data_IF_301187464450
#
_entry.id   IF_301187464450
#
_cell.length_a   1.000
_cell.length_b   1.000
_cell.length_c   1.000
_cell.angle_alpha   90.00
_cell.angle_beta   90.00
_cell.angle_gamma   90.00
#
_symmetry.space_group_name_H-M   'P 1'
#
loop_
_entity.id
_entity.type
_entity.pdbx_description
1 polymer ?
#
# COMPACT_ATOMS: atom_id res chain seq x y z
N UNK A 1 -12.54 18.90 -17.94
CA UNK A 1 -11.83 17.86 -18.28
C UNK A 1 -12.86 16.79 -18.11
N UNK A 2 -13.16 16.81 -16.96
CA UNK A 2 -14.43 15.94 -16.23
C UNK A 2 -15.94 16.17 -16.96
N UNK A 3 -16.01 17.14 -17.67
CA UNK A 3 -17.32 17.18 -19.04
C UNK A 3 -16.98 16.65 -20.01
N UNK A 4 -15.90 16.65 -20.56
CA UNK A 4 -15.23 16.07 -21.66
C UNK A 4 -15.26 14.41 -21.69
N UNK A 5 -15.24 14.16 -20.89
CA UNK A 5 -15.45 12.26 -20.60
C UNK A 5 -16.75 12.06 -20.40
N UNK A 6 -17.52 12.93 -19.32
CA UNK A 6 -19.13 12.79 -19.76
C UNK A 6 -19.99 12.90 -20.82
N UNK A 7 -18.99 13.52 -21.61
CA UNK A 7 -19.60 14.04 -23.05
C UNK A 7 -19.45 12.62 -23.93
N UNK A 8 -18.21 11.92 -23.80
CA UNK A 8 -17.78 10.95 -24.40
C UNK A 8 -18.22 9.64 -23.50
N UNK A 9 -18.80 9.27 -22.77
CA UNK A 9 -19.49 8.41 -21.79
C UNK A 9 -20.96 8.60 -22.85
N UNK A 10 -21.47 10.00 -22.84
CA UNK A 10 -23.03 9.88 -23.08
C UNK A 10 -22.60 9.57 -24.67
N UNK A 11 -22.13 9.88 -25.23
CA UNK A 11 -21.58 9.68 -27.02
C UNK A 11 -21.41 7.95 -27.65
N UNK A 12 -20.82 7.09 -26.18
CA UNK A 12 -20.79 5.80 -25.81
C UNK A 12 -21.95 4.78 -25.85
N UNK A 13 -22.86 5.56 -24.85
CA UNK A 13 -24.37 5.35 -24.48
C UNK A 13 -24.98 5.83 -25.62
N UNK A 14 -24.74 6.64 -26.44
CA UNK A 14 -25.98 6.56 -27.83
C UNK A 14 -25.27 5.93 -28.56
N UNK A 15 -23.67 5.34 -28.72
CA UNK A 15 -23.68 4.36 -29.96
C UNK A 15 -23.94 3.18 -29.45
N UNK A 16 -24.05 2.63 -28.32
CA UNK A 16 -24.17 1.33 -27.76
C UNK A 16 -25.74 1.59 -28.01
N UNK A 17 -26.71 2.21 -27.63
CA UNK A 17 -28.06 1.87 -27.50
C UNK A 17 -28.58 1.65 -28.97
N UNK A 18 -28.43 2.23 -30.08
CA UNK A 18 -28.63 1.67 -31.25
C UNK A 18 -29.05 0.17 -31.09
N UNK A 19 -27.60 -0.40 -30.75
CA UNK A 19 -27.59 -2.15 -30.58
C UNK A 19 -28.21 -2.54 -29.41
N UNK A 20 -28.89 -2.48 -28.39
CA UNK A 20 -29.77 -2.28 -27.38
C UNK A 20 -30.75 -3.02 -27.86
N UNK A 21 -31.38 -1.53 -28.69
CA UNK A 21 -32.49 -1.93 -29.86
C UNK A 21 -32.35 -2.79 -30.97
N UNK A 22 -31.59 -3.04 -31.35
CA UNK A 22 -31.66 -3.90 -32.82
C UNK A 22 -30.95 -5.50 -32.33
N UNK A 23 -31.00 -5.72 -30.84
CA UNK A 23 -30.57 -6.87 -30.72
C UNK A 23 -32.32 -7.40 -29.95
N UNK A 24 -33.06 -6.65 -29.71
CA UNK A 24 -34.61 -6.67 -29.31
C UNK A 24 -35.51 -6.77 -30.85
N UNK A 25 -34.81 -7.44 -31.76
CA UNK A 25 -35.70 -7.45 -32.81
C UNK A 25 -37.22 -8.35 -32.18
N UNK A 26 -38.40 -7.96 -32.32
CA UNK A 26 -39.54 -8.47 -31.78
C UNK A 26 -39.40 -10.40 -32.35
N UNK A 27 -39.42 -11.04 -31.30
CA UNK A 27 -39.28 -12.31 -31.84
C UNK A 27 -41.22 -12.87 -32.08
N UNK A 28 -42.00 -11.71 -31.31
CA UNK A 28 -43.32 -12.22 -31.19
C UNK A 28 -44.44 -10.95 -31.83
N UNK A 29 -44.73 -11.22 -33.12
CA UNK A 29 -45.94 -11.10 -33.81
C UNK A 29 -45.61 -11.78 -35.10
N UNK A 30 -47.31 -11.89 -35.58
CA UNK A 30 -47.67 -12.55 -36.88
C UNK A 30 -46.63 -14.23 -37.36
N UNK A 31 -46.64 -14.82 -36.36
CA UNK A 31 -46.90 -16.50 -36.69
C UNK A 31 -48.55 -17.06 -36.29
N UNK A 32 -48.80 -16.48 -37.53
CA UNK A 32 -50.49 -16.86 -37.69
C UNK A 32 -50.42 -17.34 -39.77
N UNK A 33 -50.36 -18.32 -39.94
CA UNK A 33 -50.52 -18.67 -41.19
C UNK A 33 -49.56 -18.47 -42.38
N UNK A 34 -48.20 -18.50 -41.83
CA UNK A 34 -47.17 -19.16 -43.15
C UNK A 34 -46.61 -20.25 -43.08
N UNK A 35 -46.77 -20.93 -44.49
CA UNK A 35 -46.40 -22.25 -44.98
C UNK A 35 -44.90 -22.73 -44.55
N UNK A 36 -44.75 -24.00 -44.54
CA UNK A 36 -43.19 -24.36 -44.37
C UNK A 36 -42.10 -23.90 -45.21
N UNK A 37 -42.62 -23.55 -46.44
CA UNK A 37 -41.41 -22.95 -47.46
C UNK A 37 -40.87 -21.48 -47.57
N UNK A 38 -42.18 -20.61 -46.56
CA UNK A 38 -42.35 -19.18 -46.14
C UNK A 38 -41.32 -18.89 -44.78
N UNK A 39 -41.25 -20.56 -43.80
CA UNK A 39 -40.71 -20.38 -42.78
C UNK A 39 -39.25 -20.45 -42.86
N UNK A 40 -38.87 -21.11 -44.27
CA UNK A 40 -37.29 -21.08 -44.24
C UNK A 40 -37.40 -20.38 -44.49
N UNK A 41 -37.48 -19.43 -45.74
CA UNK A 41 -36.54 -17.87 -45.99
C UNK A 41 -36.89 -16.88 -44.96
N UNK A 42 -37.97 -17.04 -44.57
CA UNK A 42 -37.79 -16.08 -43.02
C UNK A 42 -36.66 -16.32 -41.99
N UNK A 43 -36.30 -17.44 -41.90
CA UNK A 43 -34.93 -17.85 -41.22
C UNK A 43 -33.67 -17.47 -41.77
N UNK A 44 -34.10 -18.00 -42.81
CA UNK A 44 -32.71 -17.14 -43.80
C UNK A 44 -32.59 -15.73 -43.81
N UNK A 45 -33.59 -15.39 -43.78
CA UNK A 45 -33.77 -13.50 -43.78
C UNK A 45 -32.49 -13.29 -42.58
N UNK A 46 -33.49 -13.78 -41.12
CA UNK A 46 -32.93 -13.86 -39.82
C UNK A 46 -31.54 -13.51 -39.73
N UNK A 47 -30.84 -14.88 -40.45
CA UNK A 47 -29.68 -15.30 -40.41
C UNK A 47 -28.86 -14.27 -40.72
N UNK A 48 -29.23 -13.80 -42.88
CA UNK A 48 -28.43 -12.96 -42.82
C UNK A 48 -28.74 -11.63 -42.57
N UNK A 49 -29.70 -11.29 -41.84
CA UNK A 49 -29.61 -9.87 -41.01
C UNK A 49 -28.87 -10.14 -39.51
N UNK A 50 -28.59 -11.01 -38.97
CA UNK A 50 -27.36 -11.68 -37.63
C UNK A 50 -26.32 -11.50 -37.79
N UNK A 51 -25.96 -11.92 -39.65
CA UNK A 51 -24.60 -11.83 -39.60
C UNK A 51 -24.69 -10.53 -40.86
N UNK A 52 -24.86 -9.93 -40.87
CA UNK A 52 -24.92 -8.58 -41.07
C UNK A 52 -24.73 -7.39 -40.03
N UNK A 53 -25.19 -7.66 -39.01
CA UNK A 53 -25.28 -6.84 -38.48
C UNK A 53 -23.91 -7.20 -37.32
N UNK A 54 -23.35 -8.29 -37.46
CA UNK A 54 -22.13 -8.91 -36.70
C UNK A 54 -20.93 -8.31 -37.92
N UNK A 55 -21.00 -8.17 -38.85
CA UNK A 55 -19.95 -7.85 -39.78
C UNK A 55 -19.73 -6.42 -39.44
N UNK A 56 -20.84 -6.20 -39.71
CA UNK A 56 -21.28 -3.96 -39.68
C UNK A 56 -20.81 -3.79 -38.35
N UNK A 57 -20.92 -4.88 -37.10
CA UNK A 57 -20.07 -4.38 -35.78
C UNK A 57 -19.00 -4.77 -35.84
N UNK A 58 -18.56 -5.62 -36.70
CA UNK A 58 -17.22 -5.99 -36.32
C UNK A 58 -16.05 -5.01 -37.52
N UNK A 59 -17.14 -4.00 -38.38
CA UNK A 59 -16.19 -2.97 -38.95
C UNK A 59 -16.54 -1.37 -38.14
N UNK A 60 -17.45 -1.48 -37.07
CA UNK A 60 -17.84 -0.28 -36.13
C UNK A 60 -16.68 -0.68 -34.81
N UNK A 61 -15.66 -2.02 -34.49
CA UNK A 61 -15.44 -2.05 -33.50
C UNK A 61 -13.65 -1.22 -33.61
N UNK A 62 -13.66 -1.01 -34.75
CA UNK A 62 -12.35 0.06 -35.03
C UNK A 62 -13.73 2.36 -34.32
N UNK A 63 -14.48 1.61 -34.16
CA UNK A 63 -15.51 3.35 -33.81
C UNK A 63 -15.14 3.11 -31.99
N UNK A 64 -15.63 1.58 -31.83
CA UNK A 64 -15.44 1.52 -30.28
C UNK A 64 -14.11 1.59 -29.79
N UNK A 65 -12.95 1.09 -30.53
CA UNK A 65 -11.83 1.38 -30.32
C UNK A 65 -11.38 3.30 -29.86
N UNK A 66 -11.35 3.94 -30.77
CA UNK A 66 -11.48 5.42 -30.87
C UNK A 66 -12.08 5.98 -29.49
N UNK A 67 -13.32 5.62 -29.16
CA UNK A 67 -13.87 5.59 -27.63
C UNK A 67 -12.85 5.39 -26.43
N UNK A 68 -12.44 4.73 -26.62
CA UNK A 68 -12.00 3.68 -25.15
C UNK A 68 -10.02 4.17 -25.91
N UNK A 69 -9.54 4.66 -26.67
CA UNK A 69 -8.21 5.31 -26.61
C UNK A 69 -8.70 6.89 -25.96
N UNK A 70 -9.47 7.06 -26.63
CA UNK A 70 -10.30 8.46 -25.92
C UNK A 70 -10.95 8.66 -24.43
N UNK A 71 -11.41 7.85 -23.61
CA UNK A 71 -11.23 7.80 -22.67
C UNK A 71 -10.22 7.33 -21.80
N UNK A 72 -9.88 6.51 -21.95
CA UNK A 72 -7.55 6.10 -21.68
C UNK A 72 -7.07 7.63 -21.21
N UNK A 73 -7.13 8.30 -22.41
CA UNK A 73 -6.36 10.03 -22.85
C UNK A 73 -7.04 10.35 -21.66
N UNK A 74 -8.59 10.72 -21.49
CA UNK A 74 -8.79 11.70 -20.48
C UNK A 74 -8.46 11.08 -19.05
N UNK A 75 -8.53 9.57 -19.05
CA UNK A 75 -8.21 8.93 -17.30
C UNK A 75 -6.61 9.54 -17.26
N UNK A 76 -5.81 9.40 -18.38
CA UNK A 76 -4.68 9.73 -18.26
C UNK A 76 -4.18 11.11 -17.65
N UNK A 77 -4.77 11.78 -18.40
CA UNK A 77 -4.82 13.69 -18.56
C UNK A 77 -5.34 13.82 -16.72
N UNK A 78 -6.65 13.22 -16.43
CA UNK A 78 -6.79 13.63 -14.59
C UNK A 78 -5.75 12.74 -13.96
N UNK A 79 -5.05 11.83 -13.72
CA UNK A 79 -4.13 10.97 -13.39
C UNK A 79 -2.98 11.97 -13.19
N UNK A 80 -2.58 12.81 -14.28
CA UNK A 80 -1.83 13.84 -14.09
C UNK A 80 -1.92 14.73 -13.58
N UNK A 81 -2.91 15.62 -13.63
CA UNK A 81 -3.27 16.84 -12.83
C UNK A 81 -3.87 16.72 -11.52
N UNK A 82 -4.13 15.09 -10.95
CA UNK A 82 -3.68 14.66 -9.67
C UNK A 82 -2.73 14.11 -9.02
N UNK A 83 -1.58 13.32 -10.22
CA UNK A 83 -0.37 13.10 -9.57
C UNK A 83 0.56 15.00 -9.01
N UNK A 84 0.00 16.13 -9.99
CA UNK A 84 0.92 17.27 -10.11
C UNK A 84 0.37 17.91 -8.52
N UNK A 85 -1.19 17.71 -8.70
CA UNK A 85 -1.42 18.31 -7.22
C UNK A 85 -0.79 17.86 -5.81
N UNK A 86 -1.36 16.42 -5.81
CA UNK A 86 -0.33 15.50 -4.82
C UNK A 86 0.91 15.91 -4.41
N UNK A 87 1.88 15.81 -5.34
CA UNK A 87 3.44 16.40 -5.52
C UNK A 87 3.22 18.01 -4.31
N UNK A 88 2.55 19.01 -5.48
CA UNK A 88 2.66 20.65 -5.30
C UNK A 88 1.95 20.59 -3.20
N UNK A 89 1.23 19.60 -3.07
CA UNK A 89 0.46 19.29 -1.44
C UNK A 89 1.43 18.95 -0.50
N UNK A 90 2.15 17.62 -1.05
CA UNK A 90 3.40 17.43 -0.07
C UNK A 90 4.63 18.24 -0.27
N UNK A 91 4.84 19.02 -1.32
CA UNK A 91 6.28 19.92 -1.05
C UNK A 91 5.87 21.01 0.02
N UNK A 92 4.14 21.55 -0.27
CA UNK A 92 3.67 22.29 0.78
C UNK A 92 4.17 21.71 2.28
N UNK A 93 3.66 20.74 2.65
CA UNK A 93 3.60 20.13 4.13
C UNK A 93 5.54 19.99 4.43
N UNK A 94 5.81 19.38 2.98
CA UNK A 94 7.55 19.21 3.74
C UNK A 94 7.65 20.72 3.82
N UNK A 95 7.41 21.55 3.39
CA UNK A 95 8.45 23.20 3.46
C UNK A 95 7.71 23.81 4.75
N UNK A 96 6.58 23.55 5.32
CA UNK A 96 5.85 23.97 6.03
C UNK A 96 6.65 23.59 7.37
N UNK A 97 6.73 21.72 7.12
CA UNK A 97 7.26 21.08 8.54
C UNK A 97 8.81 21.50 8.88
N UNK A 98 9.75 21.90 7.94
CA UNK A 98 10.85 22.08 7.86
C UNK A 98 11.18 23.94 8.57
N UNK A 99 9.75 24.66 8.07
CA UNK A 99 9.82 25.98 9.02
C UNK A 99 9.24 25.59 10.81
N UNK A 100 8.41 24.77 10.58
CA UNK A 100 8.50 24.12 12.02
C UNK A 100 9.68 23.92 12.73
N UNK A 101 9.88 22.90 11.95
CA UNK A 101 11.40 21.95 12.78
C UNK A 101 12.31 23.58 13.36
N UNK A 102 12.84 24.40 12.18
CA UNK A 102 13.91 25.67 12.38
C UNK A 102 13.12 26.69 13.76
N UNK A 103 11.41 27.22 14.05
CA UNK A 103 11.09 27.52 14.95
C UNK A 103 11.16 26.45 15.78
N UNK A 104 11.33 25.87 15.97
CA UNK A 104 11.27 24.78 17.20
C UNK A 104 12.85 24.91 18.15
N UNK A 105 13.73 24.77 16.97
CA UNK A 105 15.20 25.05 17.22
C UNK A 105 15.65 26.29 17.27
N UNK A 106 14.87 27.38 17.11
CA UNK A 106 15.26 28.75 18.01
C UNK A 106 15.01 28.52 18.95
N UNK A 107 13.37 28.00 20.03
CA UNK A 107 12.74 27.93 21.12
C UNK A 107 13.56 27.35 21.60
N UNK A 108 14.56 26.28 21.47
CA UNK A 108 15.30 25.49 22.03
C UNK A 108 16.61 26.36 22.50
N UNK A 109 16.93 26.98 21.23
CA UNK A 109 18.63 27.80 21.74
C UNK A 109 17.97 28.81 22.73
N UNK A 110 16.81 29.67 22.27
CA UNK A 110 16.56 30.67 23.27
C UNK A 110 16.44 30.24 24.92
N UNK A 111 15.87 29.22 24.87
CA UNK A 111 15.73 28.52 26.30
C UNK A 111 17.07 28.03 27.03
N UNK A 112 18.29 27.21 26.35
CA UNK A 112 19.21 26.81 26.84
C UNK A 112 19.94 28.54 26.81
N UNK A 113 19.96 29.32 26.37
CA UNK A 113 20.70 31.10 26.59
C UNK A 113 20.34 31.53 27.97
N UNK A 114 18.62 31.41 28.37
CA UNK A 114 17.68 31.87 29.19
C UNK A 114 18.37 31.11 30.50
N UNK A 115 18.45 29.65 30.17
CA UNK A 115 19.05 28.41 31.54
C UNK A 115 20.16 29.29 32.04
N UNK A 116 21.21 29.53 30.50
CA UNK A 116 22.79 30.10 30.93
C UNK A 116 22.74 31.00 31.55
N UNK A 117 21.85 32.09 31.10
CA UNK A 117 21.84 33.72 32.34
C UNK A 117 21.44 33.26 33.51
N UNK A 118 20.58 32.72 33.43
CA UNK A 118 19.58 32.53 34.94
C UNK A 118 21.09 31.58 36.28
N UNK A 119 22.05 30.79 35.62
CA UNK A 119 22.66 30.02 36.19
C UNK A 119 23.90 31.16 36.37
N UNK A 120 24.33 32.09 35.36
CA UNK A 120 25.24 33.34 36.08
C UNK A 120 24.80 33.87 36.88
N UNK A 121 23.29 34.44 36.89
CA UNK A 121 22.24 35.36 37.92
C UNK A 121 22.66 34.42 39.55
N UNK A 122 22.30 32.92 39.32
CA UNK A 122 22.29 32.32 40.33
C UNK A 122 23.74 32.32 41.36
N UNK A 123 25.02 32.12 39.93
CA UNK A 123 25.99 32.04 41.01
C UNK A 123 26.70 33.68 41.24
N UNK A 124 26.48 34.55 40.66
CA UNK A 124 26.67 35.96 41.21
C UNK A 124 25.76 36.11 42.82
N UNK A 125 24.44 35.60 42.75
CA UNK A 125 24.19 36.01 44.74
C UNK A 125 24.88 35.34 45.30
N UNK A 126 25.04 33.93 44.19
CA UNK A 126 25.66 33.04 45.57
C UNK A 126 27.10 33.47 45.96
N UNK A 127 28.25 34.06 45.05
CA UNK A 127 28.73 34.80 45.58
C UNK A 127 29.03 35.68 46.78
N UNK A 128 28.07 36.92 45.97
CA UNK A 128 27.23 37.90 47.25
C UNK A 128 27.37 37.41 48.97
N UNK A 129 26.36 36.44 48.63
CA UNK A 129 25.88 35.52 50.09
C UNK A 129 27.19 34.71 50.92
N UNK A 130 28.45 34.03 49.66
CA UNK A 130 29.33 33.83 50.77
C UNK A 130 30.93 34.59 50.54
N UNK A 131 30.60 35.74 50.35
CA UNK A 131 31.71 36.38 50.64
C UNK A 131 31.85 36.69 51.86
N UNK A 132 32.69 36.79 53.13
CA UNK A 132 32.67 37.19 54.24
C UNK A 132 32.73 38.50 54.22
N UNK A 133 31.78 39.38 54.59
CA UNK A 133 32.04 40.77 54.75
C UNK A 133 33.18 41.04 55.86
N UNK A 134 34.48 40.70 55.35
CA UNK A 134 35.92 41.68 55.64
C UNK A 134 35.46 42.32 56.04
N UNK A 135 34.88 43.80 56.74
CA UNK A 135 34.92 45.29 57.42
C UNK A 135 36.29 45.33 57.84
N UNK A 136 36.84 45.79 57.18
CA UNK A 136 37.99 46.96 57.70
C UNK A 136 37.76 48.42 56.66
N UNK A 137 37.18 48.78 58.11
CA UNK A 137 37.22 50.67 57.72
C UNK A 137 38.25 51.24 57.60
N UNK A 138 38.42 52.27 56.43
CA UNK A 138 39.28 53.21 56.18
C UNK A 138 38.38 54.55 56.82
N UNK A 139 38.89 55.17 57.82
CA UNK A 139 38.17 56.61 58.01
C UNK A 139 37.96 57.58 57.36
N UNK A 140 36.93 58.09 57.08
CA UNK A 140 36.24 59.76 57.12
C UNK A 140 37.54 60.64 56.73
N UNK A 141 37.76 61.29 55.74
CA UNK A 141 37.77 62.97 55.72
C UNK A 141 37.61 63.63 54.22
N UNK A 142 37.13 64.37 54.94
CA UNK A 142 36.23 65.30 54.67
C UNK A 142 36.91 66.62 53.44
N UNK A 143 36.20 66.91 52.25
CA UNK A 143 36.69 68.30 51.84
C UNK A 143 35.65 68.72 50.50
N UNK A 144 35.07 69.48 50.73
CA UNK A 144 34.03 70.72 50.02
C UNK A 144 34.05 71.04 48.79
N UNK A 145 33.54 71.55 47.87
CA UNK A 145 32.29 72.49 47.56
C UNK A 145 31.96 72.34 45.66
N UNK A 146 31.19 73.18 45.48
CA UNK A 146 30.60 72.60 44.31
C UNK A 146 30.67 73.65 43.16
N UNK A 147 29.43 73.29 41.92
CA UNK A 147 29.04 74.06 41.02
C UNK A 147 28.21 73.27 40.09
N UNK A 148 26.57 73.59 40.37
CA UNK A 148 26.12 74.50 39.72
C UNK A 148 25.78 74.52 38.15
N UNK A 149 25.42 74.17 37.25
CA UNK A 149 24.34 75.34 36.66
C UNK A 149 23.22 74.07 35.73
N UNK A 150 21.87 74.30 36.03
CA UNK A 150 21.08 73.82 35.05
C UNK A 150 21.08 74.90 33.81
N UNK A 151 19.48 75.05 33.31
CA UNK A 151 18.78 74.23 33.72
C UNK A 151 17.43 74.37 31.94
N UNK A 152 16.50 73.41 32.19
CA UNK A 152 14.97 74.36 31.19
C UNK A 152 15.12 72.71 30.32
N UNK A 153 13.85 72.26 29.81
CA UNK A 153 12.38 72.82 30.63
C UNK A 153 11.34 72.80 29.53
N UNK A 154 10.02 72.14 30.24
CA UNK A 154 8.31 72.76 29.39
C UNK A 154 8.78 71.70 28.26
N UNK A 155 7.28 70.99 28.07
CA UNK A 155 5.79 71.07 28.86
C UNK A 155 4.83 70.80 27.27
N UNK A 156 3.64 69.46 27.89
CA UNK A 156 2.30 70.05 27.16
C UNK A 156 2.03 69.17 25.03
N UNK A 157 1.51 67.99 25.51
CA UNK A 157 0.24 67.75 24.98
C UNK A 157 -0.01 68.47 23.65
N UNK A 158 -0.24 67.43 22.32
CA UNK A 158 -1.52 67.50 22.10
C UNK A 158 -1.97 66.30 20.99
N UNK A 159 -3.40 66.25 21.53
CA UNK A 159 -4.08 64.95 20.32
C UNK A 159 -4.47 65.39 18.86
N UNK A 160 -4.67 64.14 18.18
CA UNK A 160 -5.08 64.18 16.92
C UNK A 160 -6.02 62.89 16.62
N UNK A 161 -7.00 63.16 16.96
CA UNK A 161 -8.30 62.52 16.56
C UNK A 161 -8.15 62.07 14.82
N UNK A 162 -8.43 60.83 14.37
CA UNK A 162 -8.46 59.50 13.01
C UNK A 162 -8.91 58.44 13.01
N UNK A 163 -10.41 58.70 13.08
CA UNK A 163 -10.92 57.63 12.72
C UNK A 163 -11.00 56.87 11.64
N UNK A 164 -11.14 55.58 11.53
CA UNK A 164 -12.00 55.34 10.46
C UNK A 164 -11.97 53.40 10.80
N UNK A 165 -13.15 53.17 10.77
CA UNK A 165 -13.74 51.89 11.04
C UNK A 165 -13.31 50.55 9.90
N UNK A 166 -13.12 49.46 9.81
CA UNK A 166 -13.43 48.32 9.69
C UNK A 166 -13.30 46.87 10.79
N UNK A 167 -14.76 46.22 10.78
CA UNK A 167 -15.27 44.97 10.91
C UNK A 167 -14.94 43.81 11.80
N UNK A 168 -15.17 44.13 13.09
CA UNK A 168 -15.52 42.83 14.04
C UNK A 168 -15.52 41.72 12.74
N UNK A 169 -14.55 41.00 12.57
CA UNK A 169 -15.31 39.52 12.34
C UNK A 169 -15.21 38.33 12.99
N UNK A 170 -16.20 38.09 13.97
CA UNK A 170 -16.97 36.89 14.46
C UNK A 170 -16.02 35.63 13.66
N UNK A 171 -15.06 35.02 14.69
CA UNK A 171 -14.88 33.73 14.27
C UNK A 171 -15.35 32.90 14.73
N UNK A 172 -16.37 32.37 13.72
CA UNK A 172 -17.21 31.26 14.15
C UNK A 172 -16.66 30.19 13.97
N UNK A 173 -16.58 29.15 14.98
CA UNK A 173 -15.22 28.13 15.16
C UNK A 173 -16.43 27.17 13.99
N UNK A 174 -15.86 27.35 12.74
CA UNK A 174 -16.90 25.60 12.39
C UNK A 174 -16.37 24.25 12.65
N UNK A 175 -16.96 23.41 12.73
CA UNK A 175 -16.50 22.09 13.53
C UNK A 175 -16.15 20.91 12.36
N UNK A 176 -14.79 20.70 12.57
CA UNK A 176 -14.02 19.60 11.98
C UNK A 176 -14.90 18.49 11.96
N UNK A 177 -15.32 18.34 10.12
CA UNK A 177 -15.99 17.37 10.22
C UNK A 177 -14.81 16.45 10.03
N UNK A 178 -14.31 15.31 10.73
CA UNK A 178 -14.10 14.24 10.20
C UNK A 178 -14.33 13.53 9.18
N UNK A 179 -13.62 13.43 7.70
CA UNK A 179 -13.76 12.15 6.99
C UNK A 179 -12.15 11.65 7.13
N UNK A 180 -12.79 10.00 7.63
CA UNK A 180 -11.73 9.04 7.21
C UNK A 180 -11.26 9.09 5.53
N UNK A 181 -10.45 9.07 5.26
CA UNK A 181 -9.72 8.87 3.72
C UNK A 181 -9.40 7.78 4.42
N UNK A 182 -9.20 6.81 4.30
CA UNK A 182 -8.47 4.96 4.02
C UNK A 182 -8.77 5.36 2.53
N UNK A 183 -7.78 5.42 2.04
CA UNK A 183 -7.35 4.67 0.73
C UNK A 183 -5.87 5.03 -0.23
N UNK A 184 -5.57 3.59 -0.46
CA UNK A 184 -4.05 3.15 -1.00
C UNK A 184 -4.18 3.81 -2.54
N UNK A 185 -3.46 4.21 -2.85
CA UNK A 185 -3.53 4.43 -4.68
C UNK A 185 -1.79 4.85 -5.09
N UNK A 186 -1.11 3.49 -5.22
CA UNK A 186 0.35 3.02 -5.73
C UNK A 186 0.06 3.52 -7.34
N UNK A 187 0.49 4.58 -7.66
CA UNK A 187 0.75 4.68 -9.23
C UNK A 187 2.23 4.33 -9.25
N UNK A 188 2.90 3.53 -9.81
CA UNK A 188 3.82 3.28 -10.25
C UNK A 188 4.30 3.98 -11.77
N UNK A 189 5.36 5.21 -11.62
CA UNK A 189 5.95 5.71 -13.23
C UNK A 189 7.14 5.32 -13.01
N UNK A 190 7.47 4.10 -13.91
CA UNK A 190 8.80 4.02 -14.76
C UNK A 190 9.21 5.12 -15.31
N UNK A 191 10.36 5.59 -14.67
CA UNK A 191 10.94 6.55 -15.68
C UNK A 191 12.35 6.03 -15.60
N UNK A 192 12.96 5.89 -16.95
CA UNK A 192 14.47 5.12 -17.15
C UNK A 192 15.54 5.88 -16.69
N UNK A 193 16.37 6.75 -15.99
CA UNK A 193 17.64 7.55 -16.09
C UNK A 193 18.81 6.56 -15.84
N UNK A 194 19.32 6.02 -16.85
CA UNK A 194 20.85 5.60 -16.63
C UNK A 194 21.29 6.63 -16.03
N UNK A 195 22.05 6.60 -15.23
CA UNK A 195 23.63 6.69 -14.61
C UNK A 195 24.30 5.90 -13.84
N UNK A 196 25.42 5.70 -15.22
CA UNK A 196 26.68 4.95 -14.94
C UNK A 196 27.34 5.64 -13.66
N UNK A 197 27.19 4.96 -12.94
CA UNK A 197 28.44 5.11 -11.45
C UNK A 197 29.88 4.22 -11.28
N UNK A 198 30.83 4.67 -11.17
CA UNK A 198 32.04 3.26 -10.98
C UNK A 198 32.25 2.16 -9.85
N UNK A 199 33.04 1.26 -10.22
CA UNK A 199 33.27 0.07 -9.52
C UNK A 199 34.10 0.64 -8.19
N UNK A 200 33.83 -0.51 -7.04
CA UNK A 200 35.08 -0.26 -6.20
C UNK A 200 35.00 -0.99 -5.27
N UNK A 201 36.29 -1.85 -5.37
CA UNK A 201 36.25 -3.29 -4.58
C UNK A 201 36.77 -3.10 -3.34
N UNK A 202 36.16 -4.03 -2.63
CA UNK A 202 36.66 -4.71 -1.30
C UNK A 202 36.15 -4.62 -0.13
N UNK A 203 35.80 -5.91 0.53
CA UNK A 203 35.70 -6.06 1.74
C UNK A 203 36.45 -5.20 3.26
N UNK A 204 34.81 -5.42 3.89
CA UNK A 204 35.92 -6.07 5.30
C UNK A 204 34.57 -6.12 6.01
N UNK A 205 34.20 -7.60 6.63
CA UNK A 205 33.02 -7.88 7.82
C UNK A 205 33.13 -7.25 9.08
N UNK A 206 32.80 -6.93 9.83
CA UNK A 206 31.98 -5.99 10.68
C UNK A 206 30.90 -6.88 11.23
N UNK A 207 31.28 -8.12 11.90
CA UNK A 207 30.26 -8.79 12.67
C UNK A 207 29.73 -7.63 13.96
N UNK A 208 28.73 -6.65 14.36
CA UNK A 208 28.11 -6.65 15.10
C UNK A 208 27.83 -7.47 16.42
N UNK A 209 28.85 -8.11 17.36
CA UNK A 209 28.68 -8.65 18.84
C UNK A 209 27.02 -7.56 19.23
N UNK A 210 26.13 -7.92 19.44
CA UNK A 210 24.71 -7.26 19.84
C UNK A 210 24.88 -7.95 21.27
N UNK A 211 25.56 -7.52 22.60
CA UNK A 211 25.64 -8.09 23.95
C UNK A 211 23.98 -7.68 24.46
N UNK A 212 23.31 -8.83 24.73
CA UNK A 212 21.87 -8.29 25.56
C UNK A 212 22.32 -7.75 26.63
N UNK A 213 21.57 -6.88 27.72
CA UNK A 213 21.65 -6.11 28.58
C UNK A 213 21.01 -7.24 29.72
N UNK A 214 21.60 -7.68 30.73
CA UNK A 214 21.09 -8.97 31.25
C UNK A 214 20.02 -7.89 32.43
N UNK A 215 18.83 -9.11 32.92
CA UNK A 215 18.09 -8.80 33.72
C UNK A 215 18.60 -8.12 35.51
N UNK A 216 18.32 -7.11 35.42
CA UNK A 216 18.20 -6.60 36.81
C UNK A 216 16.89 -6.32 37.82
N UNK A 217 16.87 -7.50 38.14
CA UNK A 217 16.10 -7.99 39.46
C UNK A 217 16.05 -6.49 40.38
N UNK A 218 15.29 -5.42 40.40
CA UNK A 218 15.34 -4.56 41.63
C UNK A 218 14.30 -4.32 42.29
N UNK A 219 14.06 -5.53 43.25
CA UNK A 219 13.43 -5.15 44.62
C UNK A 219 12.94 -3.64 45.12
N UNK A 220 13.13 -2.67 44.59
CA UNK A 220 12.62 -1.53 45.33
C UNK A 220 11.32 -1.32 46.06
N UNK A 221 11.20 -1.28 47.31
CA UNK A 221 10.19 -0.72 48.29
C UNK A 221 9.94 0.55 48.48
N UNK A 222 8.74 0.95 48.17
CA UNK A 222 8.06 2.43 48.22
C UNK A 222 8.71 3.28 49.28
N UNK A 223 9.68 4.17 49.85
CA UNK A 223 10.08 5.22 50.40
C UNK A 223 8.70 6.56 50.41
N UNK A 224 7.92 6.59 51.13
CA UNK A 224 7.56 7.76 51.51
C UNK A 224 7.99 9.15 51.11
N UNK A 225 7.72 9.53 50.07
CA UNK A 225 8.29 10.95 49.81
C UNK A 225 6.61 12.37 49.60
N UNK A 226 6.23 12.72 50.57
CA UNK A 226 5.19 13.40 50.19
C UNK A 226 5.46 14.82 49.68
N UNK A 227 5.46 14.74 48.45
CA UNK A 227 5.60 15.70 47.38
C UNK A 227 3.79 16.07 46.88
N UNK A 228 3.89 17.45 47.88
CA UNK A 228 2.58 17.98 47.74
C UNK A 228 2.79 18.40 46.65
N UNK A 229 2.37 17.99 45.52
CA UNK A 229 1.70 18.69 44.15
C UNK A 229 0.43 18.08 43.65
N UNK A 230 -0.92 18.54 44.17
CA UNK A 230 -2.21 18.41 43.18
C UNK A 230 -2.20 18.62 41.85
N UNK A 231 -1.92 16.61 41.97
CA UNK A 231 -2.70 16.23 40.40
C UNK A 231 -3.61 16.21 40.01
N UNK A 232 -3.80 17.11 39.49
CA UNK A 232 -5.45 17.61 38.71
C UNK A 232 -5.64 16.37 38.37
N UNK A 233 -6.58 15.48 38.87
CA UNK A 233 -7.53 14.29 38.49
C UNK A 233 -8.09 14.63 36.93
N UNK A 234 -7.56 14.34 35.96
CA UNK A 234 -8.31 14.62 34.76
C UNK A 234 -9.97 13.54 34.79
N UNK A 235 -10.30 14.51 34.43
CA UNK A 235 -12.03 14.26 34.16
C UNK A 235 -12.38 12.82 33.76
N UNK A 236 -13.16 12.10 34.69
CA UNK A 236 -13.42 10.98 34.66
C UNK A 236 -13.99 10.40 32.98
N UNK A 237 -14.67 11.28 32.15
CA UNK A 237 -14.49 11.09 30.68
C UNK A 237 -13.84 11.15 29.66
N UNK A 238 -12.36 12.14 30.40
CA UNK A 238 -11.84 11.49 29.78
C UNK A 238 -10.55 10.23 30.07
N UNK A 239 -10.68 9.43 31.18
CA UNK A 239 -10.07 8.57 31.32
C UNK A 239 -10.90 7.71 30.66
N UNK A 240 -12.04 7.78 30.53
CA UNK A 240 -12.63 6.54 29.88
C UNK A 240 -12.31 6.64 28.45
N UNK A 241 -12.02 7.78 27.87
CA UNK A 241 -11.55 8.09 26.30
C UNK A 241 -10.28 6.98 26.44
N UNK A 242 -9.39 7.25 27.38
CA UNK A 242 -8.43 6.71 27.23
C UNK A 242 -7.79 5.27 27.31
N UNK A 243 -9.17 4.91 28.62
CA UNK A 243 -8.63 3.69 28.63
C UNK A 243 -9.84 3.14 27.29
N UNK A 244 -10.53 3.44 26.25
CA UNK A 244 -11.24 2.42 25.24
C UNK A 244 -9.94 2.79 24.13
N UNK A 245 -9.20 4.44 23.75
CA UNK A 245 -8.07 4.13 22.73
C UNK A 245 -7.38 3.09 22.94
N UNK A 246 -6.89 2.78 24.64
CA UNK A 246 -5.44 1.54 24.56
C UNK A 246 -6.15 0.42 24.46
N UNK A 247 -7.25 0.24 24.73
CA UNK A 247 -7.95 -1.39 24.47
C UNK A 247 -7.89 -1.17 22.76
N UNK A 248 -8.15 -0.44 21.83
CA UNK A 248 -7.95 -0.35 20.77
C UNK A 248 -7.14 -0.57 20.01
N UNK A 249 -5.99 0.25 20.87
CA UNK A 249 -4.37 0.32 20.09
C UNK A 249 -3.67 -1.25 20.61
N UNK A 250 -4.31 -1.36 21.70
CA UNK A 250 -3.62 -3.22 21.67
C UNK A 250 -4.12 -4.12 21.05
N UNK A 251 -5.29 -3.85 20.61
CA UNK A 251 -6.26 -4.97 19.82
C UNK A 251 -5.44 -4.35 18.16
N UNK A 252 -5.72 -3.40 18.00
CA UNK A 252 -5.08 -3.43 16.54
C UNK A 252 -3.60 -3.92 16.25
N UNK A 253 -2.95 -3.45 17.60
CA UNK A 253 -1.22 -4.15 17.72
C UNK A 253 -1.12 -5.34 17.99
N UNK A 254 -2.00 -5.97 18.16
CA UNK A 254 -2.07 -7.49 18.13
C UNK A 254 -2.48 -8.28 16.90
N UNK A 255 -3.42 -7.64 16.27
CA UNK A 255 -3.84 -8.17 15.16
C UNK A 255 -2.85 -8.18 14.17
N UNK A 256 -2.06 -6.73 14.03
CA UNK A 256 -1.05 -6.40 13.41
C UNK A 256 0.37 -7.66 13.66
N UNK A 257 0.65 -7.84 14.92
CA UNK A 257 1.53 -8.92 15.66
C UNK A 257 0.93 -10.43 14.98
N UNK A 258 -0.20 -10.16 14.71
CA UNK A 258 -0.72 -11.31 14.31
C UNK A 258 -0.47 -11.61 12.69
N UNK A 259 -0.63 -10.78 12.23
CA UNK A 259 -0.62 -10.42 10.42
C UNK A 259 1.15 -10.81 10.38
N UNK A 260 1.94 -10.12 11.39
CA UNK A 260 3.56 -10.43 10.83
C UNK A 260 4.12 -11.27 11.53
N UNK A 261 3.24 -12.20 12.39
CA UNK A 261 4.18 -13.59 12.49
C UNK A 261 4.56 -14.34 11.33
N UNK A 262 5.47 -14.58 11.16
CA UNK A 262 6.19 -16.11 10.43
C UNK A 262 5.08 -16.81 10.31
N UNK A 263 4.67 -16.61 8.68
CA UNK A 263 3.55 -18.21 8.78
C UNK A 263 4.59 -19.47 8.76
N UNK A 264 4.38 -20.68 9.07
CA UNK A 264 5.16 -21.61 9.14
C UNK A 264 5.26 -22.49 7.82
N UNK A 265 6.65 -22.41 7.45
CA UNK A 265 7.65 -22.54 6.41
C UNK A 265 6.71 -23.61 5.20
N UNK A 266 6.31 -23.83 4.48
CA UNK A 266 5.32 -25.00 3.78
C UNK A 266 6.50 -25.97 3.61
N UNK A 267 6.24 -27.21 3.90
CA UNK A 267 6.96 -28.63 4.03
C UNK A 267 6.88 -29.09 2.30
N UNK A 268 6.29 -28.53 1.27
CA UNK A 268 6.89 -28.53 -0.25
C UNK A 268 8.53 -27.65 -0.53
N UNK A 269 9.30 -26.97 0.29
CA UNK A 269 10.20 -26.60 0.40
C UNK A 269 11.26 -27.49 0.95
N UNK A 270 10.67 -28.73 1.44
CA UNK A 270 11.57 -29.70 1.59
C UNK A 270 11.44 -31.05 0.52
N UNK A 271 12.54 -31.64 0.30
CA UNK A 271 12.97 -32.40 -0.53
C UNK A 271 12.24 -33.94 -0.76
N UNK A 272 11.21 -33.78 0.36
CA UNK A 272 10.11 -34.88 0.40
C UNK A 272 8.99 -34.95 -0.99
N UNK A 273 8.65 -35.67 -0.91
CA UNK A 273 7.07 -35.93 -1.94
C UNK A 273 6.54 -34.73 -1.49
N UNK A 274 5.94 -34.00 -1.94
CA UNK A 274 4.57 -33.25 -1.14
C UNK A 274 3.36 -34.04 -1.56
N UNK A 275 2.39 -34.00 -0.30
CA UNK A 275 0.95 -34.40 -0.97
C UNK A 275 0.26 -33.30 -1.64
N UNK A 276 -1.11 -33.83 -2.48
CA UNK A 276 -1.54 -32.88 -2.99
C UNK A 276 -2.34 -31.34 -2.05
N UNK A 277 -2.32 -31.68 -0.90
CA UNK A 277 -2.85 -30.64 0.21
C UNK A 277 -1.94 -29.68 0.61
N UNK A 278 -0.32 -30.30 0.84
CA UNK A 278 0.80 -29.44 1.04
C UNK A 278 1.22 -28.35 -0.31
N UNK A 279 1.02 -29.11 -1.55
CA UNK A 279 1.09 -28.07 -2.78
C UNK A 279 -0.30 -26.79 -2.80
N UNK A 280 -1.35 -27.25 -2.31
CA UNK A 280 -2.60 -26.82 -2.03
C UNK A 280 -1.98 -24.92 -1.26
N UNK A 281 -1.65 -25.75 0.00
CA UNK A 281 -1.37 -24.79 1.39
C UNK A 281 0.03 -23.61 0.81
N UNK A 282 0.99 -24.42 -0.12
CA UNK A 282 1.96 -23.63 -0.85
C UNK A 282 1.22 -22.67 -1.28
N UNK A 283 0.25 -22.66 -2.25
CA UNK A 283 -0.43 -21.73 -3.17
C UNK A 283 -0.52 -20.36 -2.19
N UNK A 284 -1.20 -20.34 -1.26
CA UNK A 284 -1.43 -19.70 -0.26
C UNK A 284 -0.03 -18.97 0.40
N UNK A 285 0.59 -19.92 0.23
CA UNK A 285 2.41 -18.87 0.73
C UNK A 285 3.03 -18.29 -0.53
N UNK A 286 2.97 -18.74 -1.26
CA UNK A 286 3.68 -18.36 -2.70
C UNK A 286 2.88 -17.01 -3.15
N UNK A 287 1.49 -17.06 -3.11
CA UNK A 287 0.70 -15.84 -3.67
C UNK A 287 0.31 -15.05 -2.85
N UNK A 288 0.92 -14.55 -2.02
CA UNK A 288 0.63 -13.82 -0.67
C UNK A 288 1.66 -13.03 -0.83
N UNK A 289 0.79 -11.47 -0.67
CA UNK A 289 1.61 -9.99 -1.01
C UNK A 289 2.75 -10.01 -0.50
N UNK A 290 4.07 -9.83 -0.44
CA UNK A 290 5.31 -9.79 -0.10
C UNK A 290 5.04 -7.93 0.39
N UNK A 291 5.90 -7.93 1.80
CA UNK A 291 5.91 -6.61 2.16
C UNK A 291 6.26 -5.59 1.10
N UNK A 292 6.01 -4.30 1.06
CA UNK A 292 6.64 -3.46 -0.08
C UNK A 292 8.77 -3.46 0.59
N UNK A 293 8.99 -3.49 -0.28
CA UNK A 293 10.35 -3.38 -0.25
C UNK A 293 10.89 -2.58 -0.73
N UNK A 294 12.55 -1.87 -0.32
CA UNK A 294 12.63 -1.09 -1.28
C UNK A 294 13.96 -1.09 -2.24
N UNK A 295 14.65 -0.52 -3.46
CA UNK A 295 14.47 -1.18 -4.67
C UNK A 295 15.76 -2.31 -4.87
N UNK A 296 16.35 -2.78 -3.69
CA UNK A 296 17.09 -3.47 -3.72
C UNK A 296 17.00 -4.65 -3.04
N UNK A 297 16.09 -4.38 -1.50
CA UNK A 297 15.35 -5.30 -1.11
C UNK A 297 14.42 -6.47 -1.88
N UNK A 298 13.71 -5.35 -2.57
CA UNK A 298 12.46 -5.88 -3.40
C UNK A 298 13.24 -7.09 -4.31
N UNK A 299 14.69 -6.57 -5.46
CA UNK A 299 15.05 -7.29 -5.69
C UNK A 299 15.46 -8.86 -5.36
N UNK A 300 15.99 -8.53 -4.18
CA UNK A 300 16.40 -10.10 -3.29
C UNK A 300 15.14 -10.96 -2.96
N UNK A 301 14.28 -9.85 -2.82
CA UNK A 301 12.64 -11.01 -2.33
C UNK A 301 11.93 -11.55 -3.50
N UNK A 302 12.26 -10.76 -4.73
CA UNK A 302 11.64 -10.81 -6.14
C UNK A 302 12.34 -12.49 -6.29
N UNK A 303 13.91 -12.41 -6.39
CA UNK A 303 14.49 -13.97 -6.68
C UNK A 303 14.30 -15.05 -6.07
N UNK A 304 14.08 -14.50 -4.35
CA UNK A 304 13.75 -15.55 -3.68
C UNK A 304 12.18 -15.80 -3.99
N UNK A 305 11.57 -15.45 -3.86
CA UNK A 305 10.00 -16.06 -4.49
C UNK A 305 9.97 -16.58 -5.82
N UNK A 306 10.99 -16.51 -6.52
CA UNK A 306 10.96 -17.24 -8.25
C UNK A 306 11.86 -18.52 -7.44
N UNK A 307 12.43 -18.32 -6.83
CA UNK A 307 13.01 -19.65 -6.32
C UNK A 307 11.89 -20.88 -5.97
N UNK A 308 11.35 -19.99 -4.62
CA UNK A 308 10.25 -20.95 -3.85
C UNK A 308 9.38 -21.35 -5.36
N UNK A 309 8.73 -20.42 -6.00
CA UNK A 309 8.09 -20.85 -6.98
C UNK A 309 8.29 -21.90 -7.62
N UNK A 310 9.77 -21.84 -8.24
CA UNK A 310 10.22 -22.84 -8.94
C UNK A 310 10.08 -24.74 -8.08
N UNK A 311 10.74 -24.41 -6.89
CA UNK A 311 10.97 -25.59 -6.14
C UNK A 311 9.26 -26.04 -6.15
N UNK A 312 8.10 -25.32 -6.04
CA UNK A 312 6.90 -25.39 -6.03
C UNK A 312 6.50 -25.97 -7.62
N UNK A 313 6.83 -25.92 -8.35
CA UNK A 313 6.48 -26.79 -9.91
C UNK A 313 7.50 -27.89 -10.19
N UNK A 314 8.86 -27.88 -9.66
CA UNK A 314 9.33 -29.30 -9.20
C UNK A 314 8.34 -30.13 -8.62
N UNK A 315 8.02 -29.86 -7.41
CA UNK A 315 7.21 -30.49 -6.55
C UNK A 315 6.24 -30.95 -7.03
N UNK A 316 5.73 -30.13 -7.71
CA UNK A 316 4.35 -30.63 -8.79
C UNK A 316 4.60 -31.55 -9.79
N UNK A 317 5.49 -31.08 -10.32
CA UNK A 317 6.34 -32.56 -11.33
C UNK A 317 6.24 -33.95 -10.75
N UNK A 318 6.80 -33.78 -9.64
CA UNK A 318 7.14 -35.04 -8.63
C UNK A 318 6.14 -35.32 -8.17
N UNK A 319 4.84 -34.95 -7.67
CA UNK A 319 3.96 -35.81 -7.61
C UNK A 319 3.07 -36.05 -9.03
N UNK A 320 3.23 -35.20 -9.75
CA UNK A 320 2.42 -36.07 -11.44
C UNK A 320 3.09 -37.03 -11.44
N UNK A 321 4.39 -37.57 -11.54
CA UNK A 321 5.23 -38.43 -11.82
C UNK A 321 4.62 -39.65 -10.70
N UNK A 322 4.78 -39.60 -9.67
CA UNK A 322 4.47 -39.83 -8.73
C UNK A 322 2.93 -41.27 -9.03
N UNK A 323 2.30 -40.10 -8.73
CA UNK A 323 0.80 -40.62 -9.71
C UNK A 323 0.66 -41.24 -10.46
N UNK A 324 1.89 -41.15 -11.46
CA UNK A 324 1.56 -41.71 -12.79
C UNK A 324 2.61 -42.88 -12.45
N UNK A 325 3.22 -43.16 -11.84
CA UNK A 325 3.75 -44.88 -11.14
C UNK A 325 2.58 -45.50 -10.41
N UNK A 326 2.02 -44.85 -9.40
CA UNK A 326 1.25 -45.64 -9.02
C UNK A 326 0.14 -46.46 -9.92
N UNK A 327 -0.25 -45.19 -10.75
CA UNK A 327 -1.37 -45.80 -12.03
C UNK A 327 -0.56 -46.95 -12.74
N UNK A 328 0.42 -47.73 -12.95
CA UNK A 328 0.83 -48.28 -13.76
C UNK A 328 1.39 -49.60 -12.95
N UNK A 329 1.20 -48.95 -11.74
CA UNK A 329 1.40 -51.09 -10.80
C UNK A 329 0.27 -51.22 -10.36
N UNK A 330 -1.31 -50.26 -10.31
CA UNK A 330 -2.35 -50.70 -10.38
C UNK A 330 -3.08 -52.38 -11.20
N UNK A 331 -2.51 -53.14 -11.06
CA UNK A 331 -2.88 -54.04 -11.74
C UNK A 331 -4.61 -54.95 -10.41
N UNK A 332 -4.41 -54.69 -9.50
CA UNK A 332 -5.38 -55.24 -8.31
C UNK A 332 -6.84 -54.23 -8.42
N UNK A 333 -7.90 -54.68 -8.92
CA UNK A 333 -8.85 -53.72 -8.38
C UNK A 333 -9.59 -52.85 -7.35
N UNK A 334 -8.36 -53.18 -6.53
CA UNK A 334 -8.99 -52.12 -5.33
C UNK A 334 -8.33 -50.39 -5.26
N UNK A 335 -7.18 -51.14 -6.18
CA UNK A 335 -6.83 -49.50 -5.95
C UNK A 335 -7.47 -48.70 -7.38
N UNK A 336 -8.31 -49.02 -8.12
CA UNK A 336 -8.75 -48.26 -8.68
C UNK A 336 -9.15 -46.58 -8.40
N UNK A 337 -10.53 -46.65 -7.05
CA UNK A 337 -10.84 -45.62 -6.59
C UNK A 337 -9.79 -44.99 -6.05
N UNK A 338 -9.02 -45.57 -5.30
CA UNK A 338 -7.55 -44.47 -4.71
C UNK A 338 -6.90 -43.32 -6.08
N UNK A 339 -6.99 -44.23 -6.70
CA UNK A 339 -6.28 -43.15 -8.42
C UNK A 339 -6.98 -42.81 -8.95
N UNK A 340 -8.39 -42.78 -8.90
CA UNK A 340 -9.10 -42.18 -9.25
C UNK A 340 -9.46 -40.68 -8.61
N UNK A 341 -9.61 -40.86 -7.33
CA UNK A 341 -9.77 -39.48 -6.62
C UNK A 341 -8.22 -38.96 -6.48
N UNK A 342 -7.12 -39.58 -6.64
CA UNK A 342 -6.00 -38.50 -6.67
C UNK A 342 -5.73 -37.94 -8.20
N UNK A 343 -6.35 -38.48 -9.15
CA UNK A 343 -6.61 -38.01 -10.71
C UNK A 343 -7.36 -36.42 -10.03
N UNK A 344 -8.39 -36.34 -9.34
CA UNK A 344 -9.48 -35.44 -9.22
C UNK A 344 -9.06 -34.91 -8.25
N UNK A 345 -8.15 -34.98 -7.40
CA UNK A 345 -7.23 -33.85 -6.35
C UNK A 345 -6.06 -32.94 -6.99
N UNK A 346 -5.56 -33.76 -8.21
CA UNK A 346 -4.93 -32.92 -9.02
C UNK A 346 -5.61 -31.91 -10.03
N UNK A 347 -6.85 -32.44 -10.34
CA UNK A 347 -7.41 -31.19 -11.13
C UNK A 347 -7.98 -30.09 -10.41
N UNK A 348 -8.46 -30.51 -8.99
CA UNK A 348 -8.56 -29.55 -8.16
C UNK A 348 -7.30 -28.56 -7.78
N UNK A 349 -6.04 -28.89 -7.60
CA UNK A 349 -5.29 -28.15 -7.72
C UNK A 349 -4.44 -27.67 -8.62
N UNK A 350 -4.53 -28.12 -10.50
CA UNK A 350 -4.94 -26.86 -11.07
C UNK A 350 -5.87 -25.76 -11.14
N UNK A 351 -7.22 -25.96 -10.56
CA UNK A 351 -7.88 -25.15 -10.60
C UNK A 351 -7.47 -23.97 -9.43
N UNK A 352 -7.38 -24.27 -8.51
CA UNK A 352 -6.88 -23.34 -7.33
C UNK A 352 -5.07 -23.06 -7.65
N UNK A 353 -4.71 -23.06 -8.94
CA UNK A 353 -3.31 -22.71 -9.31
C UNK A 353 -4.12 -20.98 -10.30
N UNK A 354 -5.23 -21.75 -11.43
CA UNK A 354 -5.32 -20.39 -11.66
C UNK A 354 -6.40 -19.40 -10.77
N UNK A 355 -7.05 -19.71 -10.11
CA UNK A 355 -7.73 -19.09 -9.05
C UNK A 355 -6.70 -18.09 -8.12
N UNK A 356 -5.56 -18.68 -8.06
CA UNK A 356 -4.35 -18.02 -7.05
C UNK A 356 -3.74 -17.11 -7.70
N UNK A 357 -3.91 -17.52 -9.42
CA UNK A 357 -3.22 -16.73 -10.69
C UNK A 357 -4.28 -15.41 -10.54
N UNK A 358 -5.16 -15.78 -11.27
CA UNK A 358 -6.86 -14.85 -11.07
C UNK A 358 -6.25 -13.53 -10.40
N UNK A 359 -6.75 -14.29 -8.81
CA UNK A 359 -6.72 -13.24 -7.62
C UNK A 359 -5.27 -12.72 -7.54
N UNK A 360 -3.81 -12.71 -7.93
CA UNK A 360 -2.70 -12.33 -7.69
C UNK A 360 -2.13 -10.97 -8.23
N UNK A 361 -1.18 -10.04 -7.98
CA UNK A 361 -1.05 -8.69 -7.90
C UNK A 361 -0.09 -9.18 -9.73
N UNK A 362 0.08 -8.56 -10.59
CA UNK A 362 0.66 -8.41 -11.56
C UNK A 362 2.28 -8.81 -11.37
N UNK A 363 2.92 -8.06 -10.20
CA UNK A 363 4.34 -8.59 -10.38
C UNK A 363 4.49 -9.88 -9.97
N UNK A 364 3.82 -10.62 -8.77
CA UNK A 364 3.71 -12.30 -8.41
C UNK A 364 3.33 -12.96 -9.92
N UNK A 365 2.36 -11.97 -10.78
CA UNK A 365 2.21 -13.30 -11.94
C UNK A 365 3.60 -13.20 -12.65
N UNK A 366 3.96 -12.30 -12.50
CA UNK A 366 5.67 -12.20 -13.80
C UNK A 366 5.94 -12.67 -13.33
N UNK A 367 6.42 -12.79 -11.59
CA UNK A 367 7.23 -13.86 -10.66
C UNK A 367 7.19 -15.42 -11.20
N UNK A 368 6.11 -15.63 -11.05
CA UNK A 368 5.17 -16.98 -11.18
C UNK A 368 5.70 -17.55 -12.82
N UNK A 369 5.51 -16.61 -13.56
CA UNK A 369 5.63 -17.11 -15.33
C UNK A 369 7.01 -17.25 -15.56
N UNK A 370 7.87 -16.28 -14.97
CA UNK A 370 9.40 -16.73 -15.19
C UNK A 370 9.75 -17.89 -14.53
N UNK A 371 9.15 -18.22 -13.21
CA UNK A 371 9.42 -19.79 -13.27
C UNK A 371 9.13 -20.58 -14.15
N UNK A 372 8.09 -20.47 -14.24
CA UNK A 372 7.18 -21.72 -15.38
C UNK A 372 7.90 -21.61 -16.01
N UNK A 373 8.52 -20.55 -17.44
CA UNK A 373 9.62 -20.66 -18.03
C UNK A 373 10.67 -21.17 -18.02
N UNK A 374 11.36 -20.85 -16.37
CA UNK A 374 12.61 -21.31 -16.58
C UNK A 374 12.35 -23.43 -15.96
N UNK A 375 11.47 -23.87 -15.80
CA UNK A 375 11.13 -24.95 -14.97
C UNK A 375 10.29 -26.19 -16.16
N UNK A 376 10.01 -25.33 -17.34
CA UNK A 376 9.57 -25.71 -18.18
C UNK A 376 8.03 -26.77 -17.92
N UNK A 377 7.21 -25.80 -17.38
CA UNK A 377 6.19 -26.58 -16.52
C UNK A 377 5.15 -26.94 -17.75
N UNK A 378 5.51 -27.01 -18.81
CA UNK A 378 4.51 -27.50 -20.15
C UNK A 378 4.62 -28.53 -20.09
N UNK A 379 5.61 -29.27 -20.11
CA UNK A 379 6.86 -30.92 -20.15
C UNK A 379 5.64 -31.39 -19.00
N UNK A 380 5.08 -30.71 -17.84
CA UNK A 380 4.31 -31.02 -16.08
C UNK A 380 3.06 -30.98 -16.79
N UNK A 381 2.55 -30.22 -17.67
CA UNK A 381 1.32 -30.31 -17.74
C UNK A 381 0.77 -30.87 -18.84
N UNK A 382 1.49 -30.98 -20.06
CA UNK A 382 1.26 -32.23 -20.81
C UNK A 382 1.41 -34.07 -20.03
N UNK A 383 2.30 -34.13 -19.39
CA UNK A 383 1.72 -34.96 -18.56
C UNK A 383 0.85 -35.67 -17.33
N UNK A 384 0.42 -34.31 -16.88
CA UNK A 384 -0.59 -34.40 -16.30
C UNK A 384 -1.91 -34.40 -16.72
N UNK A 385 -2.07 -34.12 -18.22
CA UNK A 385 -3.21 -34.16 -19.02
C UNK A 385 -2.95 -35.73 -19.48
N UNK A 386 -2.23 -36.49 -20.08
CA UNK A 386 -1.84 -37.35 -20.08
C UNK A 386 -1.95 -38.62 -19.43
N UNK A 387 -2.11 -38.05 -17.71
CA UNK A 387 -2.51 -38.92 -16.45
C UNK A 387 -4.25 -38.76 -16.48
N UNK A 388 -4.47 -37.97 -16.33
CA UNK A 388 -5.79 -37.40 -16.12
C UNK A 388 -6.95 -38.10 -17.00
N UNK A 389 -6.48 -37.47 -18.41
CA UNK A 389 -7.56 -37.76 -19.66
C UNK A 389 -8.66 -36.89 -19.32
N UNK A 390 -8.94 -35.97 -18.62
CA UNK A 390 -9.76 -35.28 -18.03
C UNK A 390 -10.02 -34.00 -18.61
N UNK A 391 -11.69 -33.76 -19.52
CA UNK A 391 -12.21 -32.74 -20.24
C UNK A 391 -11.91 -31.41 -19.54
N UNK A 392 -12.10 -31.73 -18.02
CA UNK A 392 -11.80 -30.76 -16.68
C UNK A 392 -10.66 -30.48 -16.92
N UNK A 393 -9.60 -31.21 -16.65
CA UNK A 393 -8.28 -30.88 -16.49
C UNK A 393 -7.78 -30.16 -17.87
N UNK A 394 -7.92 -30.39 -19.26
CA UNK A 394 -8.05 -30.04 -20.89
C UNK A 394 -8.79 -28.48 -20.16
N UNK A 395 -9.28 -28.41 -19.94
CA UNK A 395 -10.10 -26.86 -19.65
C UNK A 395 -9.02 -26.03 -19.01
N UNK A 396 -8.89 -26.71 -17.52
CA UNK A 396 -7.77 -25.79 -17.11
C UNK A 396 -6.70 -25.66 -17.64
N UNK A 397 -5.95 -26.25 -18.23
CA UNK A 397 -4.05 -26.05 -18.88
C UNK A 397 -4.37 -24.98 -20.24
N UNK A 398 -5.63 -25.12 -21.00
CA UNK A 398 -5.78 -24.40 -21.72
C UNK A 398 -5.74 -22.92 -21.12
N UNK A 399 -6.78 -22.52 -20.11
CA UNK A 399 -7.07 -21.28 -19.48
C UNK A 399 -5.70 -20.71 -19.00
N UNK A 400 -4.63 -21.89 -18.43
CA UNK A 400 -3.31 -21.50 -18.00
C UNK A 400 -2.36 -20.95 -19.13
N UNK A 401 -2.97 -21.55 -20.16
CA UNK A 401 -1.57 -21.50 -21.67
C UNK A 401 -1.84 -20.06 -21.70
N UNK A 402 -3.59 -19.72 -22.23
CA UNK A 402 -4.38 -18.57 -22.92
C UNK A 402 -3.89 -17.34 -21.98
N UNK A 403 -4.11 -17.37 -20.47
CA UNK A 403 -3.43 -16.54 -19.62
C UNK A 403 -2.01 -16.38 -19.77
N UNK A 404 -1.31 -17.28 -19.76
CA UNK A 404 0.34 -17.14 -20.20
C UNK A 404 0.86 -16.78 -21.50
N UNK A 405 -0.15 -16.80 -22.40
CA UNK A 405 0.40 -16.51 -23.82
C UNK A 405 -0.20 -15.01 -23.63
N UNK A 406 -0.93 -14.61 -23.21
CA UNK A 406 -1.72 -13.28 -23.17
C UNK A 406 0.03 -12.18 -21.86
N UNK A 407 0.19 -13.05 -21.13
CA UNK A 407 1.30 -11.93 -20.19
C UNK A 407 2.83 -12.26 -21.10
N UNK A 408 2.98 -13.01 -21.54
CA UNK A 408 4.09 -12.74 -23.34
C UNK A 408 4.26 -12.06 -24.14
N UNK A 409 2.28 -11.71 -24.43
CA UNK A 409 2.33 -10.82 -25.72
C UNK A 409 2.81 -9.71 -25.14
N UNK A 410 2.83 -9.19 -23.63
CA UNK A 410 2.82 -7.98 -23.10
C UNK A 410 3.99 -7.39 -22.49
N UNK A 411 4.84 -8.68 -22.83
CA UNK A 411 6.23 -8.42 -22.43
C UNK A 411 7.52 -8.93 -23.35
#
# INVERSE_FOLDING_TARGET
MIQKCATTLEDLDNATKKYREGAKMPDDADEADAGPSQKRRKLLRRKIASNWAKILWDIDKDSLKIYRDRLQSHVDNLNLVLNTFHWSATERIHAHNKLQEERMQEFHDKMVQSNSSLGLLVKGIHSVLLEPKQTAFPSLSTDIKPEIEGPGGCTAETSSTGTNDLASMEKKSIAAHRISIVMLNAISTNAMADIAMPFVPASCAARAYMRPPAALEATEQPSDIKLGKTRKELPPEIVSINIKRQIQGAKALADLKQSLAPKPRPSFLEPAVPTVAQLAEGLDFLFNPSPQSNGQQFEITRQTRVKEVSLWIQSFGHLVDSVAAACAESVGGSSKTAVFEQRSDLISLLSNINEAIESSSANMRDMFYEACSAMHIDQVLDKLLSLTNSVRGMKEVEEFMEERTNWMDEH
#
